data_IF_418744716092
#
_entry.id   IF_418744716092
#
_cell.length_a   1.000
_cell.length_b   1.000
_cell.length_c   1.000
_cell.angle_alpha   90.00
_cell.angle_beta   90.00
_cell.angle_gamma   90.00
#
_symmetry.space_group_name_H-M   'P 1'
#
loop_
_entity.id
_entity.type
_entity.pdbx_description
1 polymer ?
#
# COMPACT_ATOMS: atom_id res chain seq x y z
N UNK A 1 1.06 -10.89 3.14
CA UNK A 1 0.42 -10.62 5.09
C UNK A 1 -1.04 -10.45 4.66
N UNK A 2 -1.48 -10.56 3.97
CA UNK A 2 -3.11 -10.48 4.16
C UNK A 2 -3.64 -11.44 4.77
N UNK A 3 -3.06 -12.62 5.33
CA UNK A 3 -4.27 -12.96 6.29
C UNK A 3 -4.96 -12.86 7.24
N UNK A 4 -5.86 -13.06 7.69
CA UNK A 4 -7.09 -12.16 8.66
C UNK A 4 -6.82 -13.51 9.78
N UNK A 5 -6.80 -14.45 9.74
CA UNK A 5 -6.54 -15.65 10.33
C UNK A 5 -7.80 -15.48 10.89
N UNK A 6 -7.99 -16.02 11.90
CA UNK A 6 -9.54 -16.29 12.84
C UNK A 6 -10.77 -14.95 12.79
N UNK A 7 -9.87 -13.81 12.45
CA UNK A 7 -10.62 -12.26 12.24
C UNK A 7 -11.69 -12.53 10.96
N UNK A 8 -11.14 -13.41 10.17
CA UNK A 8 -11.79 -13.60 8.68
C UNK A 8 -13.76 -14.24 8.69
N UNK A 9 -13.79 -14.90 10.10
CA UNK A 9 -14.93 -15.09 10.53
C UNK A 9 -16.31 -13.89 10.20
N UNK A 10 -15.75 -13.00 11.07
CA UNK A 10 -16.45 -11.29 11.03
C UNK A 10 -16.74 -11.05 9.57
N UNK A 11 -15.74 -11.55 8.54
CA UNK A 11 -16.16 -10.90 7.32
C UNK A 11 -17.45 -10.76 6.43
N UNK A 12 -18.14 -12.28 6.82
CA UNK A 12 -19.28 -12.42 6.36
C UNK A 12 -20.52 -11.63 6.85
N UNK A 13 -20.23 -10.44 7.72
CA UNK A 13 -21.16 -9.69 8.10
C UNK A 13 -21.09 -8.33 7.54
N UNK A 14 -19.78 -8.35 6.87
CA UNK A 14 -19.22 -6.82 5.45
C UNK A 14 -20.19 -6.85 4.35
N UNK A 15 -20.21 -5.68 4.14
CA UNK A 15 -20.92 -5.23 2.42
C UNK A 15 -20.24 -5.66 1.49
N UNK A 16 -20.55 -6.69 0.56
CA UNK A 16 -20.31 -7.58 -0.51
C UNK A 16 -19.89 -6.80 -1.27
N UNK A 17 -19.63 -5.44 -1.75
CA UNK A 17 -19.39 -4.52 -2.56
C UNK A 17 -18.51 -3.50 -2.47
N UNK A 18 -17.05 -3.50 -3.31
CA UNK A 18 -16.04 -2.91 -3.27
C UNK A 18 -16.29 -1.43 -2.36
N UNK A 19 -17.13 -0.72 -2.93
CA UNK A 19 -18.06 0.45 -2.28
C UNK A 19 -17.79 0.37 -0.43
N UNK A 20 -18.82 -0.68 -0.47
CA UNK A 20 -19.16 -0.99 1.13
C UNK A 20 -17.91 -1.08 1.74
N UNK A 21 -17.19 -2.20 1.24
CA UNK A 21 -15.94 -2.43 2.25
C UNK A 21 -14.65 -1.16 2.23
N UNK A 22 -14.97 -0.38 1.19
CA UNK A 22 -13.99 0.68 1.47
C UNK A 22 -14.01 1.63 2.72
N UNK A 23 -15.84 1.72 2.51
CA UNK A 23 -16.67 2.81 3.78
C UNK A 23 -16.04 1.85 5.07
N UNK A 24 -16.26 0.53 5.40
CA UNK A 24 -15.61 0.08 6.42
C UNK A 24 -14.53 0.20 6.38
N UNK A 25 -13.71 0.43 5.76
CA UNK A 25 -12.16 0.38 5.95
C UNK A 25 -12.09 2.27 6.65
N UNK A 26 -12.96 3.05 6.02
CA UNK A 26 -12.53 4.49 5.96
C UNK A 26 -13.26 4.73 7.69
N UNK A 27 -14.36 3.78 7.75
CA UNK A 27 -15.05 3.66 9.19
C UNK A 27 -13.64 3.69 10.65
N UNK A 28 -12.47 2.30 9.82
CA UNK A 28 -11.89 1.71 11.11
C UNK A 28 -10.42 2.19 11.11
N UNK A 29 -10.27 2.81 10.15
CA UNK A 29 -8.88 3.15 10.08
C UNK A 29 -8.63 4.70 9.94
N UNK A 30 -7.81 5.26 10.55
CA UNK A 30 -7.27 7.02 10.10
C UNK A 30 -5.89 6.61 9.70
N UNK A 31 -5.66 7.82 8.83
CA UNK A 31 -4.28 8.17 8.07
C UNK A 31 -3.28 8.74 9.20
N UNK A 32 -2.28 8.20 9.67
CA UNK A 32 -1.43 8.60 10.66
C UNK A 32 -0.75 10.73 10.88
N UNK A 33 -0.43 10.67 9.30
CA UNK A 33 -0.92 12.31 9.03
C UNK A 33 -2.08 12.83 8.69
N UNK A 34 -2.80 12.63 8.39
CA UNK A 34 -4.18 13.17 8.39
C UNK A 34 -5.17 13.50 9.51
N UNK A 35 -4.45 13.32 11.42
CA UNK A 35 -6.08 13.05 12.06
C UNK A 35 -6.78 14.97 12.29
N UNK A 36 -5.48 15.66 11.56
CA UNK A 36 -5.87 17.27 11.76
C UNK A 36 -7.41 17.13 10.99
N UNK A 37 -7.52 16.15 9.65
CA UNK A 37 -8.39 16.56 8.77
C UNK A 37 -9.55 16.47 9.22
N UNK A 38 -9.57 15.14 10.44
CA UNK A 38 -10.70 14.99 11.10
C UNK A 38 -11.21 15.11 13.09
N UNK A 39 -10.08 16.77 12.93
CA UNK A 39 -10.06 17.17 14.59
C UNK A 39 -9.28 16.47 15.61
N UNK A 40 -8.59 15.39 15.33
CA UNK A 40 -8.03 14.12 16.36
C UNK A 40 -6.87 14.44 16.63
N UNK A 41 -6.42 14.40 17.81
CA UNK A 41 -4.92 14.54 18.25
C UNK A 41 -4.65 12.38 18.39
N UNK A 42 -3.64 11.98 17.71
CA UNK A 42 -3.83 10.41 18.03
C UNK A 42 -3.16 10.40 19.65
N UNK A 43 -3.20 9.45 19.84
CA UNK A 43 -2.82 8.94 21.04
C UNK A 43 -1.48 8.19 21.19
N UNK A 44 -0.70 8.22 22.26
CA UNK A 44 0.38 7.41 22.04
C UNK A 44 0.85 5.82 22.01
N UNK A 45 -0.24 5.22 21.60
CA UNK A 45 -1.13 3.70 21.24
C UNK A 45 -0.71 3.68 19.92
N UNK A 46 -1.73 4.85 19.16
CA UNK A 46 -2.21 5.15 17.83
C UNK A 46 -0.48 5.12 17.05
N UNK A 47 0.29 6.27 18.05
CA UNK A 47 1.46 6.61 17.47
C UNK A 47 2.28 5.18 16.72
N UNK A 48 2.25 4.07 17.81
CA UNK A 48 2.97 2.37 17.58
C UNK A 48 2.06 1.73 16.56
N UNK A 49 0.89 1.92 16.18
CA UNK A 49 0.14 1.33 14.94
C UNK A 49 0.26 1.63 13.63
N UNK A 50 1.26 2.32 13.19
CA UNK A 50 1.52 2.00 11.60
C UNK A 50 2.76 1.31 11.32
N UNK A 51 3.56 0.88 12.43
CA UNK A 51 4.67 -0.41 12.45
C UNK A 51 3.93 -1.48 12.43
N UNK A 52 2.98 -1.86 11.99
CA UNK A 52 1.85 -3.19 12.42
C UNK A 52 2.05 -3.71 10.85
N UNK A 53 2.50 -4.47 10.23
CA UNK A 53 2.36 -5.04 9.00
C UNK A 53 1.19 -6.05 8.71
N UNK A 54 1.23 -6.95 9.43
CA UNK A 54 0.42 -7.91 9.15
C UNK A 54 -1.59 -7.67 9.25
N UNK A 55 -2.18 -8.36 8.19
CA UNK A 55 -3.68 -7.65 8.34
C UNK A 55 -4.32 -8.57 10.15
N UNK A 56 -4.06 -10.03 10.15
CA UNK A 56 -4.54 -9.99 11.56
C UNK A 56 -4.08 -9.35 12.74
N UNK A 57 -2.56 -8.55 12.66
CA UNK A 57 -2.61 -7.97 14.42
C UNK A 57 -2.76 -6.64 13.89
N UNK A 58 -3.39 -6.15 12.48
CA UNK A 58 -4.08 -4.90 12.61
C UNK A 58 -5.52 -5.12 13.28
N UNK A 59 -6.22 -6.45 12.50
CA UNK A 59 -7.71 -6.64 13.14
C UNK A 59 -8.05 -7.03 14.86
N UNK A 60 -6.76 -7.19 15.67
CA UNK A 60 -6.63 -7.94 16.56
C UNK A 60 -6.29 -6.54 17.57
N UNK A 61 -5.30 -5.53 16.81
CA UNK A 61 -5.47 -4.35 17.55
C UNK A 61 -7.02 -3.59 17.58
N UNK A 62 -7.09 -3.24 16.45
CA UNK A 62 -8.92 -2.95 16.05
C UNK A 62 -9.62 -3.84 17.14
N UNK A 63 -9.69 -4.82 17.27
CA UNK A 63 -11.09 -5.72 18.03
C UNK A 63 -10.84 -5.59 19.28
N UNK A 64 -9.86 -5.74 20.06
CA UNK A 64 -9.17 -5.27 21.49
C UNK A 64 -9.59 -3.83 21.96
N UNK A 65 -9.74 -2.73 21.38
CA UNK A 65 -9.43 -1.53 21.12
C UNK A 65 -11.14 -1.35 21.39
N UNK A 66 -11.82 -1.77 20.72
CA UNK A 66 -13.29 -2.07 20.46
C UNK A 66 -13.73 -3.18 19.74
N UNK A 67 -14.31 -3.87 20.78
CA UNK A 67 -14.82 -4.61 20.58
C UNK A 67 -16.65 -5.06 19.23
N UNK A 68 -16.84 -3.87 19.35
CA UNK A 68 -18.21 -3.98 18.09
C UNK A 68 -17.83 -4.26 16.98
N UNK A 69 -18.90 -4.59 16.15
CA UNK A 69 -18.65 -5.43 14.81
C UNK A 69 -17.49 -4.51 14.15
N UNK A 70 -16.89 -5.16 12.74
CA UNK A 70 -16.10 -4.42 12.22
C UNK A 70 -17.32 -3.36 11.19
N UNK A 71 -18.11 -3.93 10.79
CA UNK A 71 -19.01 -3.28 10.55
C UNK A 71 -19.72 -1.72 10.76
N UNK A 72 -19.54 -1.91 11.87
CA UNK A 72 -19.74 -0.25 12.83
C UNK A 72 -18.80 0.27 12.59
N UNK A 73 -18.59 1.89 12.02
CA UNK A 73 -17.78 2.82 12.23
C UNK A 73 -17.29 3.27 13.08
N UNK A 74 -16.14 3.39 13.42
CA UNK A 74 -15.64 4.35 15.34
C UNK A 74 -15.18 5.86 14.86
N UNK A 75 -15.68 6.45 15.19
CA UNK A 75 -14.99 7.65 15.88
C UNK A 75 -14.13 8.10 15.56
N UNK A 76 -13.61 9.44 14.14
CA UNK A 76 -12.42 9.02 14.05
C UNK A 76 -10.97 9.18 14.89
N UNK A 77 -11.16 9.39 16.57
CA UNK A 77 -10.37 9.23 17.45
C UNK A 77 -9.71 7.86 18.10
N UNK A 78 -11.25 6.81 17.75
CA UNK A 78 -10.98 5.61 17.90
C UNK A 78 -11.07 4.47 16.88
N UNK A 79 -10.19 4.97 16.16
CA UNK A 79 -10.10 4.54 14.67
C UNK A 79 -8.45 3.91 14.92
N UNK A 80 -7.83 3.01 13.96
CA UNK A 80 -6.66 2.15 13.80
C UNK A 80 -5.77 3.49 12.91
N UNK A 81 -4.67 3.82 13.65
CA UNK A 81 -3.83 5.06 12.97
C UNK A 81 -2.98 3.79 12.10
N UNK A 82 -3.14 4.26 10.34
CA UNK A 82 -2.01 3.46 9.98
C UNK A 82 -1.67 4.59 8.54
N UNK A 83 -1.16 3.65 7.37
CA UNK A 83 -0.99 5.08 6.33
C UNK A 83 -1.53 3.94 5.02
N UNK A 84 -1.11 4.66 3.80
CA UNK A 84 -1.92 4.18 3.06
C UNK A 84 -1.93 2.79 2.32
N UNK A 85 -1.35 2.20 2.88
CA UNK A 85 -0.35 0.66 2.80
C UNK A 85 -1.17 -0.31 3.34
N UNK A 86 -2.07 0.12 4.69
CA UNK A 86 -2.52 -0.42 5.68
C UNK A 86 -3.99 -0.40 5.28
N UNK A 87 -4.49 0.82 4.08
CA UNK A 87 -6.26 0.66 3.74
C UNK A 87 -6.08 -0.50 2.23
N UNK A 88 -4.98 -0.83 1.68
CA UNK A 88 -4.58 -1.10 0.42
C UNK A 88 -4.45 -2.23 1.31
N UNK A 89 -3.66 -3.13 1.93
CA UNK A 89 -2.86 -4.29 2.84
C UNK A 89 -4.79 -5.27 2.95
N UNK A 90 -5.63 -4.36 3.70
CA UNK A 90 -7.20 -4.56 4.43
C UNK A 90 -8.00 -4.99 3.21
N UNK A 91 -8.15 -3.79 2.05
CA UNK A 91 -8.84 -4.56 0.75
C UNK A 91 -8.43 -5.22 0.29
N UNK A 92 -6.98 -5.67 0.20
CA UNK A 92 -6.67 -7.10 -0.14
C UNK A 92 -7.05 -8.12 0.38
N UNK A 93 -6.92 -8.16 1.85
CA UNK A 93 -7.26 -9.16 2.58
C UNK A 93 -8.78 -9.70 2.69
N UNK A 94 -9.77 -8.64 1.98
CA UNK A 94 -11.51 -8.53 2.15
C UNK A 94 -11.38 -9.07 1.01
N UNK A 95 -11.26 -8.16 -0.07
CA UNK A 95 -11.47 -9.25 -1.63
C UNK A 95 -11.13 -10.81 -1.92
N UNK A 96 -9.99 -10.79 -1.48
CA UNK A 96 -9.15 -12.73 -0.94
C UNK A 96 -10.20 -13.32 -0.40
N UNK A 97 -10.95 -13.16 0.57
CA UNK A 97 -11.30 -13.56 1.71
C UNK A 97 -13.14 -14.25 1.02
N UNK A 98 -13.41 -13.52 -0.05
CA UNK A 98 -14.28 -13.45 -1.07
C UNK A 98 -13.62 -14.31 -2.70
N UNK A 99 -12.42 -14.72 -2.90
CA UNK A 99 -12.26 -15.12 -3.80
C UNK A 99 -11.83 -14.81 -5.11
N UNK A 100 -11.92 -13.05 -4.46
CA UNK A 100 -11.65 -11.87 -5.84
C UNK A 100 -10.25 -12.02 -5.90
N UNK A 101 -9.92 -11.95 -6.97
CA UNK A 101 -8.19 -11.70 -7.45
C UNK A 101 -7.59 -10.04 -7.15
N UNK A 102 -6.75 -10.25 -6.12
CA UNK A 102 -7.13 -8.34 -5.97
C UNK A 102 -4.59 -8.66 -5.07
N UNK A 103 -4.53 -7.79 -5.27
CA UNK A 103 -3.21 -7.24 -5.53
C UNK A 103 -2.47 -5.91 -4.99
N UNK A 104 -1.81 -5.85 -4.23
CA UNK A 104 -1.64 -4.27 -3.69
C UNK A 104 -0.58 -3.60 -4.47
N UNK A 105 -0.45 -2.62 -4.66
CA UNK A 105 0.34 -1.88 -5.91
C UNK A 105 1.35 -0.46 -5.13
N UNK A 106 1.69 -0.08 -4.99
CA UNK A 106 3.15 0.46 -4.52
C UNK A 106 3.58 1.43 -6.26
N UNK A 107 3.14 2.85 -5.50
CA UNK A 107 3.48 3.89 -6.70
C UNK A 107 3.24 5.13 -5.70
N UNK A 108 2.36 6.09 -7.44
CA UNK A 108 2.48 7.54 -6.72
C UNK A 108 1.14 7.93 -7.19
N UNK A 109 0.51 8.80 -6.13
CA UNK A 109 -0.57 9.73 -6.51
C UNK A 109 -0.08 10.85 -6.95
N UNK A 110 -1.11 11.06 -7.95
CA UNK A 110 -0.64 12.71 -9.06
C UNK A 110 -1.81 13.55 -8.32
N UNK A 111 -2.81 13.41 -6.98
CA UNK A 111 -3.94 14.36 -7.28
C UNK A 111 -3.83 14.21 -5.48
N UNK A 112 -2.53 14.24 -4.63
CA UNK A 112 -2.53 14.81 -3.17
C UNK A 112 -2.15 16.83 -3.47
N UNK A 113 -0.86 16.70 -4.08
CA UNK A 113 -0.08 17.53 -4.12
C UNK A 113 -0.23 18.05 -5.83
N UNK A 114 -0.55 19.72 -6.06
CA UNK A 114 0.22 19.93 -7.19
C UNK A 114 1.20 19.85 -8.08
N UNK A 115 1.35 19.25 -9.33
CA UNK A 115 2.55 19.10 -10.12
C UNK A 115 3.43 18.13 -8.95
N UNK A 116 3.64 17.24 -8.17
CA UNK A 116 3.73 16.44 -7.44
C UNK A 116 3.13 14.55 -7.64
N UNK A 117 3.99 13.71 -7.45
CA UNK A 117 3.59 12.62 -7.46
C UNK A 117 4.37 12.09 -5.72
N UNK A 118 2.76 11.68 -4.96
CA UNK A 118 3.00 11.42 -3.84
C UNK A 118 2.93 10.04 -3.18
N UNK A 119 4.13 9.42 -2.52
CA UNK A 119 4.27 8.16 -2.58
C UNK A 119 3.14 7.12 -1.99
N UNK A 120 2.39 6.24 -2.09
CA UNK A 120 1.35 5.98 -1.97
C UNK A 120 0.87 4.41 -2.41
N UNK A 121 0.04 3.74 -1.74
CA UNK A 121 -0.37 2.47 -2.02
C UNK A 121 -1.65 2.45 -2.36
N UNK A 122 -2.41 1.71 -3.26
CA UNK A 122 -3.39 0.97 -3.71
C UNK A 122 -3.67 -0.16 -4.11
N UNK A 123 -5.21 -0.73 -3.87
CA UNK A 123 -5.42 -2.27 -4.31
C UNK A 123 -6.19 -1.91 -6.09
N UNK A 124 -5.68 -3.19 -6.20
CA UNK A 124 -5.43 -3.70 -7.99
C UNK A 124 -6.73 -4.99 -7.39
N UNK A 125 -7.95 -4.72 -8.34
CA UNK A 125 -8.52 -5.91 -7.89
C UNK A 125 -9.32 -6.25 -9.42
N UNK A 126 -9.50 -7.86 -9.86
CA UNK A 126 -9.75 -8.30 -11.27
C UNK A 126 -11.48 -8.27 -11.12
N UNK A 127 -11.91 -7.21 -11.60
CA UNK A 127 -13.67 -7.10 -12.27
C UNK A 127 -14.01 -8.39 -13.48
N UNK A 128 -14.45 -8.97 -12.93
CA UNK A 128 -14.77 -10.43 -13.33
C UNK A 128 -16.08 -9.90 -14.67
N UNK A 129 -16.62 -8.59 -14.64
CA UNK A 129 -17.70 -8.52 -15.21
C UNK A 129 -17.45 -7.18 -15.82
N UNK A 130 -16.23 -7.00 -15.79
CA UNK A 130 -15.72 -5.70 -16.96
C UNK A 130 -14.03 -6.55 -17.55
N UNK A 131 -13.91 -7.89 -17.30
CA UNK A 131 -12.53 -8.54 -17.16
C UNK A 131 -11.47 -7.98 -17.38
N UNK A 132 -10.89 -6.50 -16.41
CA UNK A 132 -9.86 -5.77 -16.45
C UNK A 132 -9.45 -5.87 -14.83
N UNK A 133 -8.62 -5.27 -14.67
CA UNK A 133 -8.09 -4.85 -13.63
C UNK A 133 -8.56 -3.61 -13.12
N UNK A 134 -9.12 -3.09 -12.02
CA UNK A 134 -9.47 -1.92 -11.23
C UNK A 134 -8.64 -1.09 -10.16
N UNK A 135 -8.40 -0.05 -9.89
CA UNK A 135 -7.51 0.63 -9.60
C UNK A 135 -8.50 1.26 -7.76
N UNK A 136 -8.05 0.82 -7.06
CA UNK A 136 -9.17 1.40 -5.67
C UNK A 136 -7.89 2.32 -5.06
N UNK A 137 -8.39 2.43 -4.48
CA UNK A 137 -8.44 3.75 -2.96
C UNK A 137 -8.89 3.95 -2.13
N UNK A 138 -9.16 2.98 -1.64
CA UNK A 138 -10.04 3.12 -0.61
C UNK A 138 -9.58 4.13 0.96
N UNK A 139 -8.02 4.39 1.18
CA UNK A 139 -8.08 5.24 1.11
C UNK A 139 -8.87 6.98 1.56
N UNK A 140 -9.39 7.09 0.42
CA UNK A 140 -9.88 8.53 0.13
C UNK A 140 -11.33 8.19 0.48
N UNK A 141 -11.97 9.06 1.77
CA UNK A 141 -13.02 8.57 2.24
C UNK A 141 -13.77 9.95 1.70
N UNK A 142 -14.78 10.98 1.96
CA UNK A 142 -15.73 12.30 1.14
C UNK A 142 -14.75 13.20 1.97
N UNK A 143 -14.47 13.13 3.24
CA UNK A 143 -13.55 14.39 3.64
C UNK A 143 -12.42 14.45 3.34
N UNK A 144 -11.44 13.58 2.94
CA UNK A 144 -10.10 13.67 1.96
C UNK A 144 -10.32 13.76 0.72
N UNK A 145 -11.41 13.66 -0.07
CA UNK A 145 -11.62 13.92 -1.59
C UNK A 145 -12.04 15.78 -1.60
N UNK A 146 -12.77 15.65 -0.53
CA UNK A 146 -12.85 17.11 -0.47
C UNK A 146 -11.80 18.01 -0.42
N UNK A 147 -11.17 18.05 0.70
CA UNK A 147 -9.95 18.54 0.83
C UNK A 147 -8.54 18.57 -0.20
N UNK A 148 -8.93 17.36 -0.78
CA UNK A 148 -7.54 17.27 -2.29
C UNK A 148 -8.03 17.50 -3.49
N UNK A 149 -9.48 18.05 -3.46
CA UNK A 149 -9.91 18.55 -4.82
C UNK A 149 -10.13 17.03 -5.41
N UNK A 150 -10.49 16.01 -5.43
CA UNK A 150 -10.54 14.76 -6.08
C UNK A 150 -11.56 14.68 -6.60
N UNK A 151 -11.89 14.74 -8.08
CA UNK A 151 -13.29 15.03 -8.59
C UNK A 151 -13.60 13.58 -9.75
N UNK A 152 -12.27 12.30 -9.58
CA UNK A 152 -12.61 11.45 -9.75
C UNK A 152 -13.26 10.30 -9.36
N UNK A 153 -13.23 9.02 -9.53
CA UNK A 153 -13.56 7.56 -8.88
C UNK A 153 -12.54 7.41 -8.04
N UNK A 154 -12.60 6.83 -6.85
CA UNK A 154 -11.65 6.79 -6.28
C UNK A 154 -11.90 5.13 -6.11
N UNK A 155 -13.03 4.31 -6.50
CA UNK A 155 -13.39 2.99 -6.54
C UNK A 155 -12.77 2.69 -8.19
N UNK A 156 -12.90 3.11 -8.97
CA UNK A 156 -12.14 3.24 -9.99
C UNK A 156 -10.98 3.79 -10.93
N UNK A 157 -9.72 3.95 -9.87
CA UNK A 157 -9.02 5.23 -9.96
C UNK A 157 -8.31 5.19 -11.74
N UNK A 158 -8.33 6.93 -12.16
CA UNK A 158 -7.74 6.32 -13.22
C UNK A 158 -5.74 6.21 -13.71
N UNK A 159 -5.58 5.68 -14.44
CA UNK A 159 -4.25 5.09 -14.62
C UNK A 159 -3.19 6.50 -14.38
N UNK A 160 -3.61 7.41 -15.22
CA UNK A 160 -2.81 8.73 -15.10
C UNK A 160 -2.78 9.46 -13.63
N UNK A 161 -3.74 9.32 -13.02
CA UNK A 161 -3.53 9.53 -11.28
C UNK A 161 -2.94 9.02 -10.71
N UNK A 162 -2.80 7.47 -10.42
CA UNK A 162 -2.31 6.62 -9.89
C UNK A 162 -0.72 6.06 -10.79
N UNK A 163 0.38 6.42 -10.60
CA UNK A 163 1.45 5.74 -11.54
C UNK A 163 1.72 4.68 -11.12
N UNK A 164 1.98 3.41 -11.09
CA UNK A 164 3.17 2.62 -10.41
C UNK A 164 3.65 2.50 -10.69
N UNK A 165 4.66 2.43 -9.64
CA UNK A 165 6.57 2.37 -9.24
C UNK A 165 6.94 2.24 -10.99
N UNK A 166 6.73 1.26 -10.96
CA UNK A 166 7.38 1.36 -12.68
C UNK A 166 7.57 2.32 -14.15
N UNK A 167 6.21 2.84 -13.80
CA UNK A 167 5.55 3.60 -14.76
C UNK A 167 6.46 5.07 -14.37
N UNK A 168 6.55 5.05 -13.11
CA UNK A 168 7.30 6.28 -12.84
C UNK A 168 8.65 6.22 -13.20
N UNK A 169 9.35 5.24 -12.71
CA UNK A 169 10.55 5.00 -13.32
C UNK A 169 10.74 5.07 -14.67
N UNK A 170 10.05 4.63 -15.52
CA UNK A 170 10.12 4.72 -16.38
C UNK A 170 10.30 6.31 -17.27
N UNK A 171 8.87 7.06 -16.84
CA UNK A 171 8.48 8.07 -17.09
C UNK A 171 9.66 9.17 -16.89
N UNK A 172 10.69 9.08 -15.63
CA UNK A 172 12.15 9.56 -15.09
C UNK A 172 13.05 9.37 -16.13
N UNK A 173 13.20 8.02 -16.40
CA UNK A 173 14.51 7.54 -17.17
C UNK A 173 14.50 7.77 -18.79
N UNK A 174 12.82 8.18 -18.98
CA UNK A 174 12.64 8.36 -20.68
C UNK A 174 13.24 10.31 -20.61
N UNK A 175 13.17 11.04 -19.41
CA UNK A 175 13.15 12.11 -20.02
C UNK A 175 12.03 12.99 -19.47
N UNK A 176 11.31 12.31 -19.74
CA UNK A 176 9.29 12.75 -19.21
C UNK A 176 8.83 13.19 -18.22
N UNK A 177 9.45 12.67 -17.11
CA UNK A 177 9.09 13.61 -16.15
C UNK A 177 10.62 14.13 -15.15
N UNK A 178 10.59 14.81 -14.07
CA UNK A 178 11.70 15.11 -13.19
C UNK A 178 11.58 14.02 -11.66
N UNK A 179 12.32 13.74 -11.43
CA UNK A 179 12.58 12.52 -10.15
C UNK A 179 12.08 12.99 -8.83
N UNK A 180 12.39 14.60 -8.89
CA UNK A 180 12.41 15.27 -7.77
C UNK A 180 10.74 15.68 -7.82
N UNK A 181 10.00 15.48 -8.38
CA UNK A 181 8.34 15.38 -8.19
C UNK A 181 7.91 13.92 -8.02
N UNK A 182 8.79 13.35 -7.37
CA UNK A 182 8.25 11.49 -7.02
C UNK A 182 8.70 11.73 -5.78
N UNK A 183 7.93 11.42 -4.48
CA UNK A 183 7.96 11.68 -3.26
C UNK A 183 7.32 11.26 -1.94
N UNK A 184 7.62 11.67 -1.12
CA UNK A 184 7.10 11.93 0.20
C UNK A 184 8.04 12.48 1.52
N UNK A 185 6.84 13.75 2.18
CA UNK A 185 7.65 14.09 2.69
C UNK A 185 9.12 15.43 2.19
N UNK A 186 10.43 15.09 2.53
CA UNK A 186 12.20 15.18 2.10
C UNK A 186 12.87 14.12 1.38
N UNK A 187 11.69 13.17 0.89
CA UNK A 187 12.24 12.22 0.06
C UNK A 187 12.09 12.46 -1.26
N UNK A 188 12.86 12.50 -2.16
CA UNK A 188 12.44 12.46 -3.19
C UNK A 188 13.79 11.87 -4.64
N UNK A 189 13.50 11.49 -5.64
CA UNK A 189 14.83 11.61 -6.81
C UNK A 189 14.55 9.64 -6.70
N UNK A 190 15.32 9.20 -7.93
CA UNK A 190 15.44 7.98 -8.64
C UNK A 190 15.90 6.83 -7.81
N UNK A 191 16.60 7.25 -6.49
CA UNK A 191 16.61 5.78 -5.45
C UNK A 191 15.30 5.81 -4.81
N UNK A 192 14.08 6.67 -4.75
CA UNK A 192 12.90 6.48 -3.92
C UNK A 192 12.29 5.83 -4.77
N UNK A 193 11.69 6.17 -6.12
CA UNK A 193 10.89 5.41 -7.21
C UNK A 193 11.55 4.08 -7.78
N UNK A 194 13.28 3.99 -7.53
CA UNK A 194 13.80 2.47 -7.62
C UNK A 194 13.20 1.84 -6.27
N UNK A 195 13.32 2.63 -5.12
CA UNK A 195 13.01 1.55 -4.05
C UNK A 195 11.25 1.49 -3.84
N UNK A 196 10.56 2.01 -4.30
CA UNK A 196 9.12 1.71 -4.84
C UNK A 196 9.32 0.65 -5.89
N UNK A 197 9.86 0.31 -6.65
CA UNK A 197 9.62 -0.53 -7.49
C UNK A 197 10.07 -2.06 -6.85
N UNK A 198 10.68 -2.23 -6.29
CA UNK A 198 11.16 -3.11 -5.10
C UNK A 198 10.21 -3.33 -4.47
N UNK A 199 9.16 -2.32 -4.29
CA UNK A 199 8.36 -2.87 -3.00
C UNK A 199 6.86 -3.31 -3.38
N UNK A 200 7.04 -2.38 -4.99
CA UNK A 200 5.73 -3.13 -6.34
C UNK A 200 6.01 -4.26 -6.08
N UNK A 201 7.21 -4.79 -6.63
CA UNK A 201 7.78 -6.48 -6.87
C UNK A 201 7.36 -7.46 -5.97
N UNK A 202 7.58 -6.57 -5.04
CA UNK A 202 7.47 -7.22 -3.28
C UNK A 202 5.90 -8.03 -3.25
N UNK A 203 5.21 -6.61 -3.29
CA UNK A 203 3.78 -6.44 -3.25
C UNK A 203 3.03 -7.81 -3.83
N UNK A 204 3.29 -7.68 -5.59
CA UNK A 204 2.79 -8.67 -6.31
C UNK A 204 3.44 -9.93 -6.03
N UNK A 205 4.51 -9.95 -4.95
CA UNK A 205 5.00 -11.42 -4.44
C UNK A 205 4.30 -11.32 -3.31
N UNK A 206 2.86 -11.07 -2.47
CA UNK A 206 2.08 -10.87 -1.50
C UNK A 206 2.99 -10.38 -0.45
N UNK A 207 4.15 -9.89 -0.56
CA UNK A 207 4.93 -8.89 0.35
C UNK A 207 4.48 -7.37 0.76
N UNK A 208 3.19 -7.45 0.90
CA UNK A 208 3.02 -5.81 1.14
C UNK A 208 3.98 -4.80 2.27
N UNK A 209 4.93 -4.87 2.05
CA UNK A 209 6.07 -4.65 3.53
C UNK A 209 5.63 -2.86 3.34
N UNK A 210 5.62 -1.94 4.72
CA UNK A 210 5.47 -1.01 5.15
C UNK A 210 6.39 -0.02 4.33
N UNK A 211 5.97 1.30 3.77
CA UNK A 211 6.35 2.06 3.17
C UNK A 211 7.90 2.24 3.61
N UNK A 212 8.32 2.33 4.87
CA UNK A 212 9.66 2.90 5.15
C UNK A 212 10.84 1.71 5.67
N UNK A 213 9.67 0.59 4.86
CA UNK A 213 11.02 -0.60 5.55
C UNK A 213 12.02 -0.64 4.12
N UNK A 214 13.19 -1.14 4.55
CA UNK A 214 14.19 -0.95 3.85
C UNK A 214 15.11 -2.57 4.21
N UNK A 215 15.37 -2.96 2.30
CA UNK A 215 16.03 -3.93 2.12
C UNK A 215 16.61 -4.16 1.33
N UNK A 216 17.70 -5.07 0.97
CA UNK A 216 18.35 -5.66 -0.34
C UNK A 216 18.92 -4.75 -1.31
N UNK A 217 18.65 -4.11 -2.47
CA UNK A 217 19.09 -3.60 -3.31
C UNK A 217 18.43 -1.88 -2.90
N UNK A 218 17.78 -1.35 -1.94
CA UNK A 218 17.24 -0.23 -1.88
C UNK A 218 18.45 0.67 -1.57
N UNK A 219 18.31 1.63 -2.09
CA UNK A 219 19.49 2.72 -1.34
C UNK A 219 19.00 4.31 -1.30
N UNK A 220 19.14 5.16 -0.62
CA UNK A 220 19.08 6.58 -0.08
C UNK A 220 19.85 7.43 -1.04
N UNK A 221 20.42 7.05 -2.29
CA UNK A 221 21.44 7.46 -2.85
C UNK A 221 21.23 7.80 -4.25
N UNK A 222 20.50 8.43 -5.48
CA UNK A 222 20.90 8.05 -6.96
C UNK A 222 21.56 7.86 -8.00
N UNK A 223 22.78 7.93 -7.17
CA UNK A 223 24.22 7.40 -8.03
C UNK A 223 24.67 6.00 -7.74
N UNK A 224 23.94 5.27 -6.60
CA UNK A 224 24.14 4.37 -6.13
C UNK A 224 22.62 2.77 -6.63
N UNK A 225 22.10 3.48 -7.13
CA UNK A 225 20.92 2.98 -7.75
C UNK A 225 21.75 1.49 -9.08
N UNK A 226 21.39 0.59 -8.79
CA UNK A 226 21.60 -0.32 -9.44
C UNK A 226 20.35 0.19 -10.98
N UNK A 227 20.43 0.84 -11.61
CA UNK A 227 19.96 1.09 -12.84
C UNK A 227 19.32 0.11 -14.14
N UNK A 228 20.33 -1.18 -14.09
CA UNK A 228 19.80 -2.14 -14.90
C UNK A 228 19.08 -3.23 -14.39
N UNK A 229 18.91 -3.36 -13.11
CA UNK A 229 18.03 -4.36 -12.17
C UNK A 229 16.70 -3.11 -12.13
N UNK A 230 16.60 -1.84 -11.80
CA UNK A 230 15.34 -1.44 -11.68
C UNK A 230 14.38 -1.05 -12.90
N UNK A 231 15.22 -0.72 -14.07
CA UNK A 231 15.33 -1.11 -15.43
C UNK A 231 14.26 -2.45 -16.18
N UNK A 232 14.90 -4.01 -15.45
CA UNK A 232 13.97 -4.98 -15.71
C UNK A 232 13.21 -4.95 -14.83
N UNK A 233 12.94 -4.45 -13.51
CA UNK A 233 11.92 -4.66 -12.28
C UNK A 233 10.55 -3.81 -12.62
N UNK A 234 10.75 -2.57 -13.35
CA UNK A 234 9.96 -1.80 -13.86
C UNK A 234 9.33 -2.37 -15.15
N UNK A 235 9.65 -3.02 -15.84
CA UNK A 235 9.57 -3.29 -16.80
C UNK A 235 8.36 -4.20 -16.43
N UNK A 236 8.53 -5.66 -15.61
CA UNK A 236 8.28 -6.43 -15.20
C UNK A 236 6.62 -6.40 -14.41
N UNK A 237 6.83 -4.77 -13.46
CA UNK A 237 5.55 -4.43 -12.67
C UNK A 237 4.65 -3.80 -13.46
N UNK A 238 5.20 -3.16 -14.57
CA UNK A 238 4.41 -2.47 -15.68
C UNK A 238 2.68 -3.45 -16.21
N UNK A 239 3.28 -4.48 -16.70
CA UNK A 239 2.23 -5.44 -17.59
C UNK A 239 2.46 -6.93 -16.14
N UNK A 240 2.45 -7.09 -14.96
CA UNK A 240 2.81 -8.08 -14.65
C UNK A 240 1.95 -9.67 -14.52
N UNK A 241 0.77 -9.21 -15.10
CA UNK A 241 0.19 -10.68 -15.66
C UNK A 241 0.73 -11.17 -16.95
N UNK A 242 1.29 -10.70 -17.75
CA UNK A 242 2.73 -10.93 -18.91
C UNK A 242 3.78 -12.13 -18.17
N UNK A 243 3.84 -11.61 -17.44
CA UNK A 243 5.58 -11.99 -16.71
C UNK A 243 5.54 -12.10 -15.62
N UNK A 244 4.37 -13.64 -15.18
CA UNK A 244 3.60 -13.94 -13.77
C UNK A 244 5.34 -14.62 -13.54
N UNK A 245 5.92 -15.66 -14.05
CA UNK A 245 7.22 -16.37 -14.27
C UNK A 245 8.00 -15.49 -13.76
N UNK A 246 8.39 -14.59 -14.38
CA UNK A 246 9.29 -14.24 -14.19
C UNK A 246 9.40 -12.88 -13.07
N UNK A 247 8.43 -12.21 -12.42
CA UNK A 247 8.25 -12.35 -11.39
C UNK A 247 8.20 -12.90 -10.04
N UNK A 248 7.85 -14.36 -10.49
CA UNK A 248 8.33 -15.12 -9.46
C UNK A 248 9.65 -15.55 -9.20
N UNK A 249 10.05 -15.59 -10.32
CA UNK A 249 11.48 -16.07 -10.90
C UNK A 249 12.63 -15.15 -9.93
N UNK A 250 12.49 -13.66 -10.22
CA UNK A 250 13.28 -12.57 -10.10
C UNK A 250 13.08 -12.23 -8.12
N UNK A 251 11.82 -12.82 -7.65
CA UNK A 251 12.02 -12.81 -6.10
C UNK A 251 12.97 -13.37 -5.63
N UNK A 252 13.36 -14.62 -5.70
CA UNK A 252 14.79 -15.41 -5.50
C UNK A 252 15.86 -14.72 -5.09
N UNK A 253 15.90 -13.29 -6.15
CA UNK A 253 17.15 -12.13 -5.84
C UNK A 253 17.16 -12.10 -4.45
N UNK A 254 18.24 -12.08 -3.91
CA UNK A 254 17.78 -11.35 -2.04
C UNK A 254 18.43 -9.82 -2.51
N UNK A 255 18.67 -9.29 -3.40
CA UNK A 255 18.78 -7.27 -3.29
C UNK A 255 17.08 -7.47 -3.68
N UNK A 256 15.88 -8.22 -3.94
CA UNK A 256 14.79 -8.20 -4.08
C UNK A 256 14.01 -8.73 -3.17
N UNK A 257 14.07 -9.74 -2.78
CA UNK A 257 13.03 -10.86 -1.36
C UNK A 257 13.50 -9.94 -0.12
N UNK A 258 12.49 -9.61 0.16
CA UNK A 258 11.80 -9.52 1.89
C UNK A 258 12.32 -10.53 2.64
N UNK A 259 13.84 -9.36 3.49
CA UNK A 259 14.51 -10.98 4.13
C UNK A 259 13.62 -11.33 5.59
N UNK A 260 14.26 -11.84 5.97
CA UNK A 260 13.62 -12.12 7.49
C UNK A 260 13.20 -10.96 8.67
N UNK A 261 14.34 -9.94 8.55
CA UNK A 261 14.54 -8.83 9.41
C UNK A 261 15.19 -7.73 8.03
N UNK A 262 14.10 -6.74 8.34
CA UNK A 262 14.24 -5.31 7.50
C UNK A 262 14.73 -4.55 8.59
N UNK A 263 15.09 -3.76 8.03
CA UNK A 263 15.37 -2.17 8.61
C UNK A 263 14.27 -1.35 8.40
N UNK A 264 13.97 -0.93 9.74
CA UNK A 264 12.96 0.27 9.88
C UNK A 264 13.32 1.58 9.60
N UNK A 265 13.38 2.48 8.85
CA UNK A 265 13.72 3.80 8.42
C UNK A 265 13.40 4.70 9.27
N UNK A 266 11.76 4.53 9.89
CA UNK A 266 11.49 5.58 10.62
C UNK A 266 11.70 5.29 12.46
N UNK A 267 11.24 3.75 12.98
CA UNK A 267 12.05 3.63 14.13
C UNK A 267 13.38 3.67 14.19
N UNK A 268 14.68 4.07 13.12
CA UNK A 268 15.64 3.96 13.24
C UNK A 268 16.34 2.38 13.42
N UNK A 269 15.89 1.49 13.11
CA UNK A 269 16.46 0.19 14.23
C UNK A 269 15.92 -1.10 13.46
N UNK A 270 16.35 -2.48 13.10
CA UNK A 270 16.19 -3.66 12.79
C UNK A 270 14.80 -3.70 13.04
N UNK A 271 13.90 -4.92 12.51
CA UNK A 271 12.66 -5.52 12.63
C UNK A 271 12.54 -6.64 11.84
N UNK A 272 11.96 -7.62 12.56
CA UNK A 272 11.71 -9.10 12.00
C UNK A 272 10.44 -8.42 11.31
N UNK A 273 10.71 -9.38 10.19
CA UNK A 273 9.12 -9.27 9.17
C UNK A 273 8.50 -10.85 9.61
N UNK A 274 7.58 -10.74 10.72
CA UNK A 274 7.15 -11.51 11.28
C UNK A 274 6.27 -12.45 9.73
N UNK A 275 6.11 -14.00 9.94
CA UNK A 275 5.73 -14.15 8.69
C UNK A 275 4.60 -14.94 9.97
N UNK A 276 3.42 -14.83 9.53
CA UNK A 276 2.55 -16.07 9.90
C UNK A 276 2.62 -17.50 10.08
N UNK A 277 2.08 -18.15 10.67
CA UNK A 277 2.74 -19.50 11.18
C UNK A 277 2.35 -20.12 9.94
N UNK A 278 2.31 -20.05 8.66
CA UNK A 278 2.61 -20.76 7.11
C UNK A 278 3.53 -20.19 6.63
N UNK A 279 4.97 -20.69 6.28
CA UNK A 279 5.54 -20.24 5.21
C UNK A 279 6.53 -21.29 5.69
N UNK A 280 6.66 -22.13 4.34
CA UNK A 280 8.00 -23.82 4.64
C UNK A 280 9.18 -22.96 4.79
#
# INVERSE_FOLDING_TARGET
MSDAGIWALQFNALPRTVDGLAKVLQGLLIHEHMPDFYGVTLSDRQRGEPHVRGAREILERIAVHDPRPLSKARPPGERFAGCCRHYTLMLVTLLRSRGIAARARCGFGAYFVNDMFIDHWVTEYFDDAQLRWVLVDAQIDARQREKFGIDFDTLDVPRDKFLVAGDAWKLCRDGKANPQAFGVLDMFGLWFIASNVIRDVAALNNREMLPWDVWGGMTQVDAEVDVALIDRLARLTHEPDRHVDELCAVYGDPRIAVPPTVFNAVLNRPEAVSTGPDSP
#
